data_IF_899947746371
#
_entry.id   IF_899947746371
#
_cell.length_a   1.000
_cell.length_b   1.000
_cell.length_c   1.000
_cell.angle_alpha   90.00
_cell.angle_beta   90.00
_cell.angle_gamma   90.00
#
_symmetry.space_group_name_H-M   'P 1'
#
loop_
_entity.id
_entity.type
_entity.pdbx_description
1 polymer ?
#
# COMPACT_ATOMS: atom_id res chain seq x y z
N UNK A 1 -11.29 -19.02 17.43
CA UNK A 1 -11.16 -19.31 16.35
C UNK A 1 -11.89 -19.63 15.40
N UNK A 2 -12.24 -19.22 13.84
CA UNK A 2 -13.40 -19.33 13.49
C UNK A 2 -12.83 -19.57 11.62
N UNK A 3 -14.69 -19.63 11.18
CA UNK A 3 -14.82 -19.63 9.87
C UNK A 3 -14.68 -18.45 9.24
N UNK A 4 -13.76 -18.11 8.10
CA UNK A 4 -13.73 -16.75 7.45
C UNK A 4 -13.70 -17.23 5.85
N UNK A 5 -14.85 -16.26 5.03
CA UNK A 5 -14.31 -15.80 3.82
C UNK A 5 -14.60 -14.79 3.36
N UNK A 6 -13.65 -14.60 2.35
CA UNK A 6 -12.78 -13.59 1.66
C UNK A 6 -13.42 -13.38 0.10
N UNK A 7 -14.32 -12.61 -0.18
CA UNK A 7 -14.72 -12.11 -1.36
C UNK A 7 -13.53 -11.06 -2.31
N UNK A 8 -13.07 -11.61 -3.53
CA UNK A 8 -11.86 -10.71 -4.09
C UNK A 8 -11.12 -11.94 -4.31
N UNK A 9 -10.34 -11.15 -5.32
CA UNK A 9 -8.97 -11.86 -5.96
C UNK A 9 -8.01 -11.46 -5.98
N UNK A 10 -7.65 -9.87 -5.73
CA UNK A 10 -6.52 -8.52 -5.66
C UNK A 10 -5.67 -8.81 -4.25
N UNK A 11 -4.96 -8.08 -4.28
CA UNK A 11 -3.90 -8.34 -3.05
C UNK A 11 -4.46 -7.86 -1.63
N UNK A 12 -5.64 -7.31 -1.78
CA UNK A 12 -6.67 -6.70 0.02
C UNK A 12 -6.80 -8.73 0.29
N UNK A 13 -7.45 -9.67 -0.52
CA UNK A 13 -7.65 -10.80 -0.33
C UNK A 13 -6.85 -11.51 -0.12
N UNK A 14 -5.78 -11.34 -0.70
CA UNK A 14 -4.19 -12.24 -0.59
C UNK A 14 -3.26 -11.77 0.80
N UNK A 15 -3.83 -10.53 1.28
CA UNK A 15 -3.09 -10.10 2.20
C UNK A 15 -3.71 -10.29 3.69
N UNK A 16 -5.08 -10.41 3.72
CA UNK A 16 -5.76 -10.57 4.68
C UNK A 16 -6.15 -12.40 5.23
N UNK A 17 -6.14 -13.18 4.00
CA UNK A 17 -6.11 -14.69 3.96
C UNK A 17 -4.79 -14.95 4.80
N UNK A 18 -3.83 -14.50 4.07
CA UNK A 18 -2.75 -14.62 4.87
C UNK A 18 -2.02 -14.77 6.03
N UNK A 19 -2.69 -13.71 6.49
CA UNK A 19 -2.80 -12.85 8.08
C UNK A 19 -3.97 -13.77 8.84
N UNK A 20 -5.06 -14.13 8.42
CA UNK A 20 -6.04 -15.08 9.30
C UNK A 20 -5.27 -16.42 9.17
N UNK A 21 -4.76 -17.37 8.00
CA UNK A 21 -4.67 -18.15 8.08
C UNK A 21 -3.38 -18.76 9.19
N UNK A 22 -2.25 -17.56 9.31
CA UNK A 22 -1.45 -17.64 10.18
C UNK A 22 -2.38 -17.59 11.96
N UNK A 23 -2.73 -17.22 12.04
CA UNK A 23 -3.25 -16.79 13.62
C UNK A 23 -4.51 -17.87 13.52
N UNK A 24 -4.70 -19.05 12.66
CA UNK A 24 -5.37 -20.01 12.59
C UNK A 24 -6.85 -20.30 12.45
N UNK A 25 -7.48 -18.90 11.88
CA UNK A 25 -8.46 -19.40 11.08
C UNK A 25 -9.04 -20.16 9.90
N UNK A 26 -9.84 -20.83 10.07
CA UNK A 26 -10.29 -21.50 8.54
C UNK A 26 -10.39 -20.41 7.51
N UNK A 27 -9.94 -20.29 6.58
CA UNK A 27 -9.95 -19.44 5.84
C UNK A 27 -10.08 -19.86 3.96
N UNK A 28 -11.12 -19.59 3.70
CA UNK A 28 -12.07 -19.59 2.15
C UNK A 28 -11.84 -18.38 1.03
N UNK A 29 -11.06 -18.16 0.15
CA UNK A 29 -11.59 -17.28 -0.92
C UNK A 29 -12.32 -17.31 -1.12
N UNK A 30 -13.60 -16.55 -2.23
CA UNK A 30 -14.53 -16.70 -3.22
C UNK A 30 -13.44 -16.15 -3.98
N UNK A 31 -13.32 -16.98 -4.93
CA UNK A 31 -13.14 -16.49 -6.06
C UNK A 31 -13.13 -17.65 -7.52
N UNK A 32 -13.16 -17.74 -8.45
CA UNK A 32 -12.67 -18.44 -9.46
C UNK A 32 -11.28 -18.97 -10.01
N UNK A 33 -10.49 -17.67 -10.22
CA UNK A 33 -9.62 -17.35 -10.69
C UNK A 33 -8.75 -16.04 -9.92
N UNK A 34 -7.70 -16.06 -8.82
CA UNK A 34 -7.19 -15.11 -8.00
C UNK A 34 -6.40 -14.52 -8.94
N UNK A 35 -6.41 -13.30 -9.60
CA UNK A 35 -5.39 -12.48 -9.66
C UNK A 35 -3.92 -12.74 -9.69
N UNK A 36 -3.35 -12.67 -8.55
CA UNK A 36 -2.18 -13.24 -8.39
C UNK A 36 -1.75 -14.50 -8.76
N UNK A 37 -2.25 -15.77 -9.63
CA UNK A 37 -2.01 -16.44 -10.51
C UNK A 37 -1.82 -15.78 -11.45
N UNK A 38 -0.83 -16.96 -12.24
CA UNK A 38 -0.33 -16.23 -13.89
C UNK A 38 -1.20 -17.05 -14.41
N UNK A 39 -1.90 -18.32 -14.19
CA UNK A 39 -3.20 -18.82 -15.33
C UNK A 39 -4.84 -17.87 -15.22
N UNK A 40 -4.54 -16.88 -14.21
CA UNK A 40 -5.66 -15.89 -14.37
C UNK A 40 -6.04 -15.29 -15.52
N UNK A 41 -7.51 -15.39 -15.68
CA UNK A 41 -7.44 -14.40 -17.04
C UNK A 41 -7.21 -13.17 -17.11
N UNK A 42 -7.08 -12.29 -16.07
CA UNK A 42 -6.62 -10.73 -16.02
C UNK A 42 -5.00 -11.16 -14.95
N UNK A 43 -4.55 -11.50 -15.27
CA UNK A 43 -2.98 -11.62 -14.52
C UNK A 43 -2.50 -10.19 -13.19
N UNK A 44 -2.35 -10.21 -12.05
CA UNK A 44 -1.90 -9.01 -11.54
C UNK A 44 -0.59 -8.64 -11.87
N UNK A 45 0.46 -9.52 -11.89
CA UNK A 45 1.91 -9.04 -11.65
C UNK A 45 2.49 -8.16 -13.02
N UNK A 46 1.49 -8.47 -14.17
CA UNK A 46 2.08 -7.36 -15.38
C UNK A 46 1.25 -5.86 -15.14
N UNK A 47 0.27 -5.47 -14.24
CA UNK A 47 -0.07 -4.71 -14.04
C UNK A 47 0.71 -3.84 -12.72
N UNK A 48 1.68 -5.08 -11.87
CA UNK A 48 2.10 -4.37 -10.71
C UNK A 48 4.04 -3.83 -10.89
N UNK A 49 4.23 -4.45 -12.19
CA UNK A 49 5.57 -4.44 -12.67
C UNK A 49 6.75 -4.91 -12.33
N UNK A 50 7.86 -4.29 -12.41
CA UNK A 50 9.33 -5.10 -11.63
C UNK A 50 9.60 -4.33 -9.95
N UNK A 51 8.35 -3.34 -9.88
CA UNK A 51 8.64 -2.22 -8.71
C UNK A 51 7.57 -2.47 -7.72
N UNK A 52 8.51 -2.67 -6.52
CA UNK A 52 7.76 -2.58 -5.65
C UNK A 52 8.03 -1.51 -4.70
N UNK A 53 6.47 -0.69 -4.74
CA UNK A 53 6.61 0.65 -3.74
C UNK A 53 6.05 0.53 -2.42
N UNK A 54 7.04 1.14 -1.55
CA UNK A 54 7.00 0.91 -0.09
C UNK A 54 7.00 -0.49 0.10
N UNK A 55 8.19 -0.43 -0.12
CA UNK A 55 8.75 -2.46 0.34
C UNK A 55 8.11 -2.78 2.05
N UNK A 56 8.52 -2.46 3.05
CA UNK A 56 7.85 -2.30 3.90
C UNK A 56 6.83 -2.84 4.24
N UNK A 57 5.86 -2.68 4.08
CA UNK A 57 4.47 -3.29 3.04
C UNK A 57 4.62 -4.70 2.85
N UNK A 58 5.46 -5.32 1.94
CA UNK A 58 5.71 -6.37 1.31
C UNK A 58 6.72 -7.03 2.39
N UNK A 59 7.10 -6.29 3.02
CA UNK A 59 8.30 -7.55 3.84
C UNK A 59 7.24 -7.63 5.51
N UNK A 60 6.23 -6.55 5.63
CA UNK A 60 5.26 -7.35 6.83
C UNK A 60 4.31 -8.19 6.38
N UNK A 61 3.73 -8.26 5.36
CA UNK A 61 2.88 -9.33 4.60
C UNK A 61 3.77 -10.50 4.58
N UNK A 62 5.02 -10.55 4.59
CA UNK A 62 6.20 -12.32 4.36
C UNK A 62 6.20 -11.96 5.96
N UNK A 63 6.86 -11.46 6.88
CA UNK A 63 6.83 -11.65 8.03
C UNK A 63 5.84 -11.96 8.33
N UNK A 64 4.86 -11.63 8.88
CA UNK A 64 3.42 -11.65 9.91
C UNK A 64 2.80 -13.07 9.02
N UNK A 65 2.95 -13.29 7.74
CA UNK A 65 3.05 -14.74 7.57
C UNK A 65 3.45 -15.90 7.24
N UNK A 66 5.16 -15.69 7.82
CA UNK A 66 5.71 -16.75 7.43
C UNK A 66 7.53 -16.61 7.47
N UNK A 67 7.94 -16.68 6.32
CA UNK A 67 9.61 -15.97 6.67
C UNK A 67 9.86 -14.36 6.06
N UNK A 68 10.88 -14.27 6.58
CA UNK A 68 11.07 -12.72 5.81
C UNK A 68 11.71 -12.91 4.21
N UNK A 69 10.73 -12.04 3.80
CA UNK A 69 10.94 -11.76 2.41
C UNK A 69 12.07 -12.11 1.55
N UNK A 70 13.40 -11.47 2.28
CA UNK A 70 14.68 -11.63 1.29
C UNK A 70 15.03 -12.25 1.69
N UNK A 71 15.14 -13.54 2.64
CA UNK A 71 15.48 -15.32 2.78
C UNK A 71 14.45 -16.00 1.85
N UNK A 72 13.47 -15.30 1.65
CA UNK A 72 12.74 -16.69 0.76
C UNK A 72 13.18 -16.20 -1.19
N UNK A 73 13.04 -14.98 -1.32
CA UNK A 73 13.96 -14.08 -2.85
C UNK A 73 14.89 -15.06 -3.05
N UNK A 74 16.00 -14.79 -1.94
CA UNK A 74 17.83 -15.63 -2.41
C UNK A 74 17.47 -16.85 -2.32
N UNK A 75 16.41 -17.69 -1.38
CA UNK A 75 16.03 -19.05 -1.76
C UNK A 75 15.31 -19.59 -2.94
N UNK A 76 15.09 -18.57 -4.03
CA UNK A 76 14.87 -18.46 -5.86
C UNK A 76 15.72 -18.03 -6.47
N UNK A 77 16.93 -17.31 -5.72
CA UNK A 77 17.83 -16.76 -7.10
C UNK A 77 17.54 -15.52 -6.90
N UNK A 78 16.35 -15.05 -6.31
CA UNK A 78 15.88 -13.70 -6.60
C UNK A 78 16.39 -12.28 -5.13
N UNK A 79 16.79 -11.24 -6.03
CA UNK A 79 17.28 -9.91 -4.93
C UNK A 79 15.86 -8.91 -5.17
N UNK A 80 16.31 -7.93 -4.04
CA UNK A 80 15.91 -6.90 -4.43
C UNK A 80 17.10 -5.61 -4.21
N UNK A 81 16.89 -4.81 -5.61
CA UNK A 81 17.81 -3.86 -5.66
C UNK A 81 17.08 -2.27 -5.69
N UNK A 82 17.68 -0.97 -5.24
CA UNK A 82 16.76 0.47 -5.24
C UNK A 82 16.57 0.42 -6.67
N UNK A 83 16.08 1.02 -6.92
CA UNK A 83 15.55 1.63 -8.27
C UNK A 83 16.63 2.89 -8.92
N UNK A 84 16.80 2.76 -10.32
CA UNK A 84 17.64 3.51 -10.51
C UNK A 84 17.21 4.73 -10.48
N UNK A 85 17.86 5.93 -10.71
CA UNK A 85 17.15 7.57 -10.82
C UNK A 85 16.35 7.58 -11.47
N UNK A 86 15.34 8.57 -10.74
CA UNK A 86 13.99 8.64 -11.73
C UNK A 86 14.24 9.78 -12.68
N UNK A 87 14.24 9.69 -13.58
CA UNK A 87 13.82 10.60 -14.70
C UNK A 87 12.61 11.71 -14.63
N UNK A 88 13.25 13.13 -14.47
CA UNK A 88 11.21 13.55 -14.03
C UNK A 88 11.38 14.39 -15.28
N UNK A 89 10.41 14.51 -16.28
CA UNK A 89 10.36 15.77 -17.00
C UNK A 89 8.99 16.36 -17.11
N UNK A 90 9.14 17.52 -17.68
CA UNK A 90 8.29 18.50 -17.79
C UNK A 90 8.58 19.47 -19.25
N UNK A 91 6.99 20.41 -19.47
CA UNK A 91 7.44 20.80 -20.77
C UNK A 91 8.84 21.92 -20.85
N UNK A 92 9.50 22.14 -19.31
CA UNK A 92 10.31 23.14 -19.42
C UNK A 92 11.71 22.62 -18.98
N UNK A 93 11.75 21.49 -18.73
CA UNK A 93 13.09 21.36 -18.17
C UNK A 93 12.92 19.53 -17.70
N UNK A 94 13.75 18.72 -17.56
CA UNK A 94 14.10 17.81 -17.43
C UNK A 94 15.42 17.84 -15.96
N UNK A 95 15.00 16.87 -15.01
CA UNK A 95 16.02 16.26 -14.11
C UNK A 95 16.17 14.78 -13.83
N UNK A 96 17.18 14.29 -13.00
CA UNK A 96 17.35 12.59 -12.84
C UNK A 96 17.54 13.25 -11.56
N UNK A 97 16.51 12.42 -10.67
CA UNK A 97 16.86 12.36 -9.15
C UNK A 97 16.66 10.93 -8.53
N UNK A 98 18.14 11.12 -7.75
CA UNK A 98 18.30 10.04 -7.14
C UNK A 98 17.21 9.49 -6.07
N UNK A 99 17.19 7.96 -5.47
CA UNK A 99 16.90 7.61 -4.60
C UNK A 99 16.97 8.21 -3.09
N UNK A 100 18.20 8.16 -3.29
CA UNK A 100 18.84 8.43 -1.62
C UNK A 100 18.13 9.91 -1.36
N UNK A 101 17.95 10.40 -0.26
CA UNK A 101 17.35 11.93 0.11
C UNK A 101 18.77 13.07 0.19
N UNK A 102 19.96 12.70 0.44
CA UNK A 102 21.16 13.08 0.26
C UNK A 102 21.32 13.52 -0.79
N UNK A 103 21.36 12.40 -1.65
CA UNK A 103 21.69 12.50 -3.04
C UNK A 103 21.18 13.63 -4.21
N UNK A 104 19.58 13.35 -3.68
CA UNK A 104 18.81 13.93 -4.48
C UNK A 104 19.24 15.61 -4.17
N UNK A 105 19.20 16.23 -2.90
CA UNK A 105 19.56 17.33 -2.35
C UNK A 105 21.05 17.93 -2.62
N UNK A 106 21.70 16.78 -2.95
CA UNK A 106 23.08 17.31 -3.67
C UNK A 106 22.67 17.37 -5.12
N UNK A 107 22.28 16.90 -5.60
CA UNK A 107 21.20 17.02 -7.25
C UNK A 107 20.89 18.03 -7.47
N UNK A 108 19.56 18.73 -6.90
CA UNK A 108 19.00 19.98 -6.75
C UNK A 108 19.86 20.90 -6.34
N UNK A 109 21.05 21.34 -5.39
CA UNK A 109 21.76 21.98 -5.16
C UNK A 109 22.88 22.30 -7.04
N UNK A 110 23.28 21.56 -7.23
CA UNK A 110 24.22 21.35 -8.41
C UNK A 110 23.50 21.76 -9.71
N UNK A 111 22.55 21.64 -10.30
CA UNK A 111 21.46 22.24 -10.92
C UNK A 111 20.91 23.54 -10.64
N UNK A 112 20.08 23.73 -9.64
CA UNK A 112 19.76 25.00 -9.13
C UNK A 112 19.64 25.56 -8.20
N UNK A 113 21.28 25.59 -7.76
CA UNK A 113 21.85 26.28 -6.34
C UNK A 113 20.86 26.17 -5.55
N UNK A 114 22.18 26.48 -3.99
CA UNK A 114 21.97 26.27 -2.88
C UNK A 114 20.33 26.64 -2.43
N UNK A 115 20.01 27.91 -2.80
CA UNK A 115 18.63 28.34 -1.85
C UNK A 115 17.64 27.31 -2.56
N UNK A 116 17.20 26.67 -3.86
CA UNK A 116 16.62 25.55 -4.17
C UNK A 116 16.88 24.59 -3.92
N UNK A 117 17.84 23.87 -3.49
CA UNK A 117 18.29 22.96 -2.81
C UNK A 117 17.35 22.75 -0.90
N UNK A 118 17.72 24.23 -0.11
CA UNK A 118 17.13 24.22 0.89
C UNK A 118 15.56 24.00 0.30
N UNK A 119 15.09 24.93 -0.49
CA UNK A 119 13.63 24.86 -0.55
C UNK A 119 12.97 23.55 -0.83
N UNK A 120 13.80 22.66 -1.26
CA UNK A 120 13.22 20.94 -1.72
C UNK A 120 13.06 20.63 -0.49
N UNK A 121 14.50 20.14 0.42
CA UNK A 121 14.68 19.81 2.14
C UNK A 121 13.18 20.14 2.66
N UNK A 122 12.72 21.47 2.54
CA UNK A 122 11.67 21.77 3.44
C UNK A 122 10.76 20.87 2.64
N UNK A 123 10.13 20.59 1.64
CA UNK A 123 9.20 20.26 1.03
C UNK A 123 9.55 19.00 1.33
N UNK A 124 10.10 18.00 1.10
CA UNK A 124 10.84 16.71 1.50
C UNK A 124 10.24 16.39 2.95
N UNK A 125 10.86 17.19 4.45
CA UNK A 125 10.46 17.33 5.29
C UNK A 125 9.33 17.19 6.04
N UNK A 126 8.30 18.56 4.75
CA UNK A 126 6.53 18.32 4.68
C UNK A 126 5.87 17.08 4.31
N UNK A 127 6.37 16.55 3.35
CA UNK A 127 5.84 15.33 2.46
C UNK A 127 5.77 14.42 3.87
N UNK A 128 7.16 14.29 4.60
CA UNK A 128 7.47 13.36 5.82
C UNK A 128 5.99 13.83 6.92
N UNK A 129 6.20 14.69 7.06
CA UNK A 129 5.17 15.05 8.20
C UNK A 129 3.67 14.59 8.28
N UNK A 130 3.32 14.90 6.41
CA UNK A 130 2.19 14.27 6.14
C UNK A 130 1.81 13.00 5.69
N UNK A 131 2.90 12.36 5.25
CA UNK A 131 2.23 11.04 5.69
C UNK A 131 2.53 10.23 7.06
N UNK A 132 3.09 10.99 7.96
CA UNK A 132 3.03 10.22 9.56
C UNK A 132 1.66 10.86 9.90
N UNK A 133 1.44 11.55 8.80
CA UNK A 133 -0.16 12.30 9.51
C UNK A 133 -1.70 11.44 9.15
N UNK A 134 -1.01 10.78 8.21
CA UNK A 134 -1.67 10.04 7.01
C UNK A 134 -1.95 8.57 7.89
N UNK A 135 -0.94 8.25 7.64
CA UNK A 135 -0.19 6.81 8.05
C UNK A 135 -1.23 6.40 9.35
N UNK A 136 -1.68 7.31 10.48
CA UNK A 136 -2.25 7.09 11.73
C UNK A 136 -3.48 6.98 10.96
N UNK A 137 -3.99 8.06 10.38
CA UNK A 137 -5.67 7.74 9.94
C UNK A 137 -6.23 7.24 8.38
N UNK A 138 -6.06 6.03 8.47
CA UNK A 138 -6.93 5.52 7.38
C UNK A 138 -5.84 4.87 6.31
N UNK A 139 -4.23 4.05 6.84
CA UNK A 139 -3.28 3.50 6.51
C UNK A 139 -3.62 1.97 7.17
N UNK A 140 -3.00 2.22 8.86
CA UNK A 140 -2.67 1.55 9.53
C UNK A 140 -3.58 1.19 10.55
N UNK A 141 -5.11 2.46 10.74
CA UNK A 141 -5.77 2.41 11.83
C UNK A 141 -7.30 2.66 10.92
N UNK A 142 -8.43 1.84 11.27
CA UNK A 142 -9.57 2.16 11.11
C UNK A 142 -9.73 3.43 11.23
N UNK A 143 -10.52 4.24 10.34
CA UNK A 143 -10.90 5.90 10.67
C UNK A 143 -12.40 5.08 11.21
N UNK A 144 -12.51 5.69 12.97
CA UNK A 144 -13.74 5.99 13.95
C UNK A 144 -14.04 6.91 14.14
N UNK A 145 -13.33 8.12 13.68
CA UNK A 145 -13.14 9.47 14.37
C UNK A 145 -12.62 10.26 12.73
N UNK A 146 -13.33 11.50 13.35
CA UNK A 146 -13.28 12.70 12.02
C UNK A 146 -11.48 12.93 12.47
N UNK A 147 -10.65 12.74 11.56
CA UNK A 147 -9.40 12.96 11.47
C UNK A 147 -9.08 14.45 11.76
N UNK A 148 -7.94 14.44 12.30
CA UNK A 148 -7.20 15.63 12.89
C UNK A 148 -6.81 16.66 11.30
N UNK A 149 -7.14 18.06 11.15
CA UNK A 149 -6.48 19.10 9.78
C UNK A 149 -5.22 18.16 9.78
N UNK A 150 -4.89 18.09 8.47
CA UNK A 150 -3.32 17.57 8.00
C UNK A 150 -2.64 19.09 8.06
N UNK A 151 -1.41 18.93 8.23
CA UNK A 151 -0.86 20.41 8.10
C UNK A 151 -1.30 21.09 6.89
N UNK A 152 -0.97 22.36 6.93
CA UNK A 152 -1.52 23.42 5.64
C UNK A 152 -0.04 23.16 4.37
N UNK A 153 -0.92 23.33 3.58
CA UNK A 153 -0.01 22.64 2.45
C UNK A 153 1.12 23.45 2.42
N UNK A 154 2.42 23.59 2.02
CA UNK A 154 3.86 23.80 2.17
C UNK A 154 3.73 24.90 0.45
N UNK A 155 3.49 26.20 0.30
CA UNK A 155 3.53 26.60 -0.64
C UNK A 155 5.38 27.31 -0.66
N UNK A 156 5.93 26.65 -2.08
CA UNK A 156 7.21 27.17 -2.50
C UNK A 156 7.46 27.26 -3.22
N UNK A 157 8.06 28.21 -3.98
CA UNK A 157 8.39 28.85 -5.70
C UNK A 157 9.97 27.33 -6.07
N UNK A 158 9.24 26.70 -6.67
CA UNK A 158 10.32 25.64 -7.15
C UNK A 158 10.55 25.39 -8.72
N UNK A 159 11.43 25.58 -9.22
CA UNK A 159 11.61 25.34 -10.60
C UNK A 159 11.16 23.97 -11.45
N UNK A 160 10.34 24.57 -12.36
CA UNK A 160 9.84 22.97 -13.33
C UNK A 160 10.94 21.74 -13.35
N UNK A 161 11.03 20.94 -13.40
CA UNK A 161 9.80 19.66 -13.00
C UNK A 161 9.24 19.35 -11.22
N UNK A 162 10.42 19.85 -10.48
CA UNK A 162 10.19 19.75 -9.04
C UNK A 162 8.88 20.41 -8.66
N UNK A 163 8.70 21.77 -9.30
CA UNK A 163 7.38 22.24 -8.75
C UNK A 163 5.74 21.21 -8.86
N UNK A 164 5.58 20.38 -10.07
CA UNK A 164 4.71 19.47 -10.42
C UNK A 164 4.85 18.18 -9.40
N UNK A 165 6.08 17.49 -9.06
CA UNK A 165 6.89 16.65 -8.33
C UNK A 165 5.93 16.90 -6.74
N UNK A 166 6.19 18.20 -6.16
CA UNK A 166 5.80 18.28 -5.20
C UNK A 166 4.19 18.87 -4.89
N UNK A 167 3.87 18.78 -5.80
CA UNK A 167 2.47 19.23 -5.86
C UNK A 167 1.75 17.42 -5.92
N UNK A 168 2.35 16.70 -6.30
CA UNK A 168 1.80 15.10 -6.12
C UNK A 168 2.60 14.64 -4.83
N UNK A 169 1.68 14.85 -3.57
CA UNK A 169 2.49 14.52 -1.97
C UNK A 169 2.28 12.83 -2.17
N UNK A 170 1.35 12.22 -2.77
CA UNK A 170 1.94 10.60 -3.11
C UNK A 170 2.80 10.30 -3.49
N UNK A 171 3.01 10.83 -4.68
CA UNK A 171 4.41 10.55 -5.75
C UNK A 171 5.43 10.84 -5.11
N UNK A 172 5.41 11.72 -4.32
CA UNK A 172 6.66 12.93 -3.80
C UNK A 172 7.35 11.68 -2.29
N UNK A 173 6.16 11.01 -1.63
CA UNK A 173 6.11 10.25 -0.46
C UNK A 173 7.02 8.56 -1.17
N UNK A 174 6.03 8.42 -2.33
CA UNK A 174 6.56 6.82 -2.41
C UNK A 174 7.90 7.39 -3.01
N UNK A 175 8.01 7.86 -3.86
CA UNK A 175 9.20 7.84 -4.61
C UNK A 175 10.87 8.27 -4.35
N UNK A 176 10.38 9.07 -2.96
CA UNK A 176 11.62 10.08 -2.46
C UNK A 176 11.61 10.52 -1.08
N UNK A 177 10.78 9.51 -0.56
CA UNK A 177 10.62 9.49 1.13
C UNK A 177 11.25 8.36 1.29
N UNK A 178 10.19 7.14 1.25
CA UNK A 178 10.64 5.94 1.38
C UNK A 178 11.07 4.53 -0.15
N UNK A 179 11.18 4.94 -0.96
CA UNK A 179 12.56 4.52 -2.15
C UNK A 179 11.53 3.96 -2.83
N UNK A 180 11.76 3.13 -4.15
CA UNK A 180 11.40 2.18 -4.80
C UNK A 180 12.72 1.27 -4.85
N UNK A 181 11.90 -0.32 -4.85
CA UNK A 181 12.92 -1.22 -5.15
C UNK A 181 12.20 -2.11 -6.10
N UNK A 182 13.03 -2.90 -7.10
CA UNK A 182 13.36 -3.77 -8.04
C UNK A 182 13.68 -5.55 -7.87
N UNK A 183 12.86 -5.57 -8.34
CA UNK A 183 12.91 -7.52 -8.18
C UNK A 183 14.22 -7.51 -9.34
N UNK A 184 15.08 -8.40 -9.17
CA UNK A 184 16.46 -8.73 -9.75
C UNK A 184 16.56 -10.29 -9.88
N UNK A 185 16.27 -11.14 -10.68
CA UNK A 185 16.94 -12.34 -10.91
C UNK A 185 18.56 -12.26 -11.33
N UNK A 186 18.79 -14.05 -12.20
CA UNK A 186 19.97 -14.15 -12.85
C UNK A 186 20.24 -13.18 -13.98
N UNK A 187 19.13 -13.41 -14.74
CA UNK A 187 18.90 -12.26 -16.27
C UNK A 187 18.31 -10.97 -16.09
N UNK A 188 18.37 -10.72 -14.81
CA UNK A 188 18.46 -8.87 -14.95
C UNK A 188 17.00 -8.50 -13.90
N UNK A 189 16.04 -7.55 -14.17
CA UNK A 189 14.96 -7.38 -13.41
C UNK A 189 13.86 -8.14 -14.18
N UNK A 190 12.81 -8.51 -12.94
CA UNK A 190 12.05 -9.45 -13.08
C UNK A 190 10.30 -8.90 -12.45
N UNK A 191 9.44 -9.15 -13.02
CA UNK A 191 8.00 -8.95 -12.73
C UNK A 191 7.87 -9.12 -11.34
N UNK A 192 6.70 -8.72 -10.43
CA UNK A 192 6.25 -9.27 -9.23
C UNK A 192 5.65 -10.79 -9.30
N UNK A 193 5.53 -11.56 -10.78
CA UNK A 193 5.01 -12.78 -10.58
C UNK A 193 5.38 -13.87 -9.72
N UNK A 194 7.21 -13.95 -9.46
CA UNK A 194 7.65 -14.69 -8.54
C UNK A 194 7.46 -14.83 -6.87
N UNK A 195 7.05 -13.55 -6.75
CA UNK A 195 6.91 -13.02 -5.28
C UNK A 195 5.64 -13.19 -5.08
N UNK A 196 4.76 -13.06 -6.30
CA UNK A 196 3.41 -13.44 -5.93
C UNK A 196 2.78 -15.34 -5.95
N UNK A 197 3.63 -16.30 -6.26
CA UNK A 197 4.05 -17.62 -6.09
C UNK A 197 4.10 -17.67 -5.27
N UNK A 198 5.23 -17.19 -4.33
CA UNK A 198 5.81 -17.63 -2.98
C UNK A 198 4.51 -17.27 -2.14
N UNK A 199 3.88 -16.43 -2.39
CA UNK A 199 2.64 -15.86 -1.69
C UNK A 199 1.97 -17.01 -1.51
N UNK A 200 1.00 -17.88 -3.13
CA UNK A 200 0.06 -18.50 -2.84
C UNK A 200 0.45 -19.72 -2.60
N UNK A 201 2.02 -20.36 -2.83
CA UNK A 201 2.42 -21.43 -2.26
C UNK A 201 2.22 -21.26 -0.64
N UNK A 202 2.35 -20.25 0.05
CA UNK A 202 1.93 -20.04 0.89
C UNK A 202 0.78 -19.95 2.07
N UNK A 203 -0.38 -19.82 1.16
CA UNK A 203 -1.59 -19.50 1.06
C UNK A 203 -1.86 -21.02 1.20
N UNK A 204 -1.49 -21.82 0.42
CA UNK A 204 -1.81 -23.42 0.02
C UNK A 204 -0.96 -24.34 1.55
N UNK A 205 0.30 -24.12 1.76
CA UNK A 205 0.72 -24.48 2.68
C UNK A 205 -0.25 -24.24 4.21
N UNK A 206 -1.00 -22.77 4.68
CA UNK A 206 -1.67 -22.21 5.28
C UNK A 206 -2.86 -23.60 5.43
N UNK A 207 -3.51 -23.90 4.37
CA UNK A 207 -4.33 -24.80 4.18
C UNK A 207 -6.05 -23.59 3.68
N UNK A 208 -5.71 -22.62 3.18
CA UNK A 208 -6.35 -21.65 2.61
C UNK A 208 -7.00 -21.94 1.12
N UNK A 209 -8.08 -22.30 1.26
CA UNK A 209 -9.12 -22.97 0.34
C UNK A 209 -9.42 -21.86 -0.74
N UNK A 210 -9.18 -21.59 -2.44
CA UNK A 210 -9.66 -20.92 -3.24
C UNK A 210 -11.26 -21.62 -3.62
N UNK A 211 -12.20 -21.23 -3.57
CA UNK A 211 -13.90 -22.01 -4.09
C UNK A 211 -14.41 -20.55 -4.54
N UNK A 212 -14.96 -20.72 -5.55
CA UNK A 212 -16.37 -19.54 -6.16
C UNK A 212 -17.22 -20.06 -5.01
N UNK A 213 -18.12 -20.70 -4.82
CA UNK A 213 -19.19 -21.40 -4.12
C UNK A 213 -19.16 -22.56 -2.96
N UNK A 214 -18.23 -21.92 -2.04
CA UNK A 214 -18.22 -23.02 -0.63
C UNK A 214 -19.40 -23.14 -0.03
N UNK A 215 -19.88 -24.38 0.56
CA UNK A 215 -20.78 -24.96 0.91
C UNK A 215 -21.06 -24.78 2.51
N UNK A 216 -19.48 -24.38 3.20
CA UNK A 216 -19.66 -24.38 4.38
C UNK A 216 -19.98 -22.69 4.86
N UNK A 217 -20.97 -22.11 5.97
CA UNK A 217 -20.96 -20.72 6.66
C UNK A 217 -20.08 -20.68 7.46
N UNK A 218 -19.57 -19.07 6.66
CA UNK A 218 -18.45 -18.51 7.68
C UNK A 218 -19.39 -17.52 8.90
N UNK A 219 -17.65 -17.67 10.20
CA UNK A 219 -18.48 -16.72 11.01
C UNK A 219 -18.49 -14.99 10.81
N UNK A 220 -17.49 -15.13 9.78
CA UNK A 220 -17.24 -13.50 9.23
C UNK A 220 -16.58 -13.79 7.70
N UNK A 221 -17.46 -12.53 7.13
CA UNK A 221 -17.18 -12.59 5.61
C UNK A 221 -16.10 -10.90 5.31
N UNK A 222 -15.28 -10.91 4.64
CA UNK A 222 -14.44 -9.90 4.11
C UNK A 222 -14.88 -9.51 2.82
N UNK A 223 -15.32 -8.75 2.49
CA UNK A 223 -15.69 -8.05 1.10
C UNK A 223 -14.69 -7.25 0.79
N UNK A 224 -13.94 -7.56 0.04
CA UNK A 224 -12.25 -6.47 -1.00
C UNK A 224 -13.11 -6.31 -1.80
N UNK A 225 -14.61 -6.40 -2.45
CA UNK A 225 -14.98 -5.71 -3.57
C UNK A 225 -16.09 -4.82 -3.39
N UNK A 226 -16.69 -4.37 -2.07
CA UNK A 226 -17.66 -3.75 -1.83
C UNK A 226 -17.07 -2.45 -2.54
N UNK A 227 -18.46 -1.69 -3.25
CA UNK A 227 -18.26 -0.12 -3.62
C UNK A 227 -18.16 0.50 -2.15
N UNK A 228 -17.59 2.09 -2.33
CA UNK A 228 -17.44 2.81 -1.50
C UNK A 228 -18.53 3.25 -1.04
N UNK A 229 -19.06 3.13 0.71
CA UNK A 229 -20.19 3.43 1.36
C UNK A 229 -19.91 4.94 0.72
N UNK A 230 -21.77 5.63 -0.02
CA UNK A 230 -22.28 6.61 -1.04
C UNK A 230 -22.14 7.71 -0.21
N UNK A 231 -22.41 7.73 1.47
CA UNK A 231 -22.01 8.39 2.52
C UNK A 231 -21.69 8.52 3.52
N UNK A 232 -20.60 8.77 4.01
CA UNK A 232 -19.97 8.80 5.37
C UNK A 232 -20.38 10.16 6.26
N UNK A 233 -21.00 10.41 6.99
CA UNK A 233 -21.21 11.31 8.11
C UNK A 233 -20.33 12.11 8.67
N UNK A 234 -19.39 11.31 8.22
CA UNK A 234 -17.94 11.98 8.88
C UNK A 234 -16.75 12.61 7.42
N UNK A 235 -17.66 12.54 6.14
CA UNK A 235 -16.70 13.15 4.69
C UNK A 235 -17.46 13.12 4.11
N UNK A 236 -17.09 14.42 3.07
CA UNK A 236 -17.83 14.75 1.64
C UNK A 236 -17.51 13.66 1.00
N UNK A 237 -18.66 13.24 -0.14
CA UNK A 237 -18.68 12.18 -0.68
C UNK A 237 -17.20 12.76 -1.43
N UNK A 238 -16.67 10.77 -1.46
CA UNK A 238 -15.53 10.72 -2.22
C UNK A 238 -15.40 10.79 -3.19
N UNK A 239 -14.54 11.73 -3.96
CA UNK A 239 -14.18 12.05 -5.37
C UNK A 239 -13.63 10.50 -5.74
N UNK A 240 -14.33 9.94 -6.92
CA UNK A 240 -13.59 8.41 -7.20
C UNK A 240 -12.34 8.61 -7.77
N UNK A 241 -12.07 7.55 -7.56
CA UNK A 241 -10.71 7.40 -8.06
C UNK A 241 -10.28 7.82 -9.69
N UNK A 242 -9.52 7.67 -10.30
CA UNK A 242 -9.55 7.66 -11.62
C UNK A 242 -8.11 6.93 -12.01
N UNK A 243 -8.54 5.88 -12.74
CA UNK A 243 -7.66 4.92 -12.94
C UNK A 243 -6.33 5.49 -14.14
N UNK A 244 -5.39 5.43 -13.83
CA UNK A 244 -4.28 5.32 -15.65
C UNK A 244 -4.99 4.45 -16.32
N UNK A 245 -5.25 4.90 -17.62
CA UNK A 245 -4.70 3.93 -18.55
C UNK A 245 -3.57 3.37 -18.67
N UNK A 246 -3.40 1.66 -18.23
CA UNK A 246 -2.47 0.87 -18.09
C UNK A 246 -2.00 0.40 -19.54
N UNK A 247 -0.67 0.60 -20.03
CA UNK A 247 -0.55 -0.62 -21.32
C UNK A 247 0.91 -0.95 -21.39
N UNK A 248 0.66 -2.50 -21.34
CA UNK A 248 2.00 -2.99 -20.88
C UNK A 248 2.77 -3.33 -22.94
N UNK A 249 3.96 -2.89 -23.06
CA UNK A 249 4.46 -2.84 -24.27
C UNK A 249 6.08 -3.81 -24.04
N UNK A 250 6.67 -4.30 -25.33
CA UNK A 250 7.81 -4.88 -25.94
C UNK A 250 8.52 -3.93 -26.28
N UNK A 251 9.64 -3.88 -26.27
CA UNK A 251 10.99 -3.25 -27.01
C UNK A 251 12.21 -3.90 -27.03
N UNK A 252 12.81 -3.57 -28.29
CA UNK A 252 14.24 -4.24 -28.66
C UNK A 252 15.43 -3.36 -28.17
N UNK A 253 15.42 -1.82 -27.76
CA UNK A 253 16.03 -1.08 -27.17
C UNK A 253 16.23 -1.14 -25.33
N UNK A 254 17.32 -1.10 -25.25
CA UNK A 254 17.39 -1.45 -23.89
C UNK A 254 17.44 -0.08 -22.89
N UNK A 255 16.65 -0.46 -21.72
CA UNK A 255 16.55 0.81 -21.25
C UNK A 255 17.85 1.24 -21.02
N UNK A 256 18.27 2.78 -20.13
CA UNK A 256 19.38 3.64 -19.84
C UNK A 256 19.28 2.32 -18.61
N UNK A 257 20.39 2.63 -17.58
CA UNK A 257 20.50 2.69 -15.95
C UNK A 257 20.68 1.01 -16.03
N UNK A 258 21.35 0.13 -16.65
CA UNK A 258 21.67 -0.92 -16.57
C UNK A 258 20.31 -2.42 -16.45
N UNK A 259 19.28 -1.32 -17.45
CA UNK A 259 18.39 -2.54 -17.90
C UNK A 259 17.09 -2.12 -17.03
N UNK A 260 17.54 -0.71 -16.55
CA UNK A 260 15.84 -0.40 -15.40
C UNK A 260 15.76 1.18 -15.92
N UNK A 261 14.48 1.39 -15.74
CA UNK A 261 14.80 2.84 -16.32
C UNK A 261 13.11 3.31 -15.22
N UNK A 262 12.80 4.35 -14.37
CA UNK A 262 11.54 5.16 -14.07
C UNK A 262 11.73 6.55 -14.80
N UNK A 263 10.51 6.52 -15.49
CA UNK A 263 10.50 7.84 -16.05
C UNK A 263 8.83 8.42 -15.34
N UNK A 264 9.14 9.59 -15.04
CA UNK A 264 7.72 10.74 -14.75
C UNK A 264 7.85 11.91 -15.88
N UNK A 265 6.56 11.95 -16.20
CA UNK A 265 6.39 12.82 -17.72
C UNK A 265 5.24 13.70 -17.47
N UNK A 266 5.36 14.85 -17.18
CA UNK A 266 4.39 15.65 -16.86
C UNK A 266 4.11 16.58 -18.14
N UNK A 267 2.76 16.48 -18.60
CA UNK A 267 2.38 16.80 -19.79
C UNK A 267 1.39 17.90 -19.35
N UNK A 268 0.76 18.65 -20.29
CA UNK A 268 0.17 19.36 -19.95
C UNK A 268 -1.62 19.14 -19.65
N UNK A 269 -1.25 18.05 -20.42
CA UNK A 269 -3.06 16.87 -20.07
C UNK A 269 -3.11 16.23 -18.35
N UNK A 270 -1.72 15.93 -18.05
CA UNK A 270 -1.57 15.16 -17.00
C UNK A 270 0.06 14.52 -16.83
N UNK A 271 0.00 13.73 -15.83
CA UNK A 271 1.43 12.61 -15.79
C UNK A 271 0.95 11.25 -16.77
N UNK A 272 2.34 11.09 -17.01
CA UNK A 272 2.29 9.64 -17.70
C UNK A 272 3.75 9.30 -17.21
N UNK A 273 3.57 7.60 -16.23
CA UNK A 273 4.59 7.50 -15.48
C UNK A 273 4.48 6.08 -16.26
N UNK A 274 6.37 5.98 -16.18
CA UNK A 274 6.70 4.47 -17.47
C UNK A 274 7.83 3.85 -16.35
N UNK A 275 7.65 2.61 -16.31
CA UNK A 275 8.40 1.29 -15.96
C UNK A 275 8.98 0.95 -17.01
N UNK A 276 10.52 1.05 -17.03
CA UNK A 276 11.18 -0.26 -18.52
C UNK A 276 12.15 -0.77 -17.36
N UNK A 277 12.41 -2.30 -17.88
CA UNK A 277 13.31 -3.33 -17.39
C UNK A 277 13.50 -4.13 -18.49
N UNK A 278 15.01 -4.72 -18.66
CA UNK A 278 15.03 -5.49 -19.55
C UNK A 278 15.13 -7.47 -18.96
N UNK A 279 14.44 -7.93 -19.92
CA UNK A 279 14.09 -8.98 -19.14
C UNK A 279 14.99 -10.46 -19.67
N UNK A 280 16.19 -9.57 -19.67
CA UNK A 280 17.33 -11.44 -20.79
C UNK A 280 16.88 -11.17 -21.94
N UNK A 281 16.08 -10.65 -22.45
CA UNK A 281 15.65 -10.86 -24.06
C UNK A 281 15.44 -9.53 -24.50
N UNK A 282 14.18 -8.72 -23.87
CA UNK A 282 13.85 -7.60 -24.49
C UNK A 282 13.10 -6.63 -23.16
N UNK A 283 13.37 -5.44 -23.92
CA UNK A 283 12.98 -4.25 -22.93
C UNK A 283 11.34 -4.52 -22.57
N UNK A 284 10.88 -4.35 -21.11
CA UNK A 284 9.53 -4.94 -20.63
C UNK A 284 9.34 -3.21 -20.40
N UNK A 285 8.03 -2.76 -21.05
CA UNK A 285 7.64 -1.36 -20.35
C UNK A 285 6.53 -1.56 -20.10
N UNK A 286 5.75 -0.91 -18.67
CA UNK A 286 4.11 -0.20 -18.12
C UNK A 286 4.60 0.95 -18.21
N UNK A 287 3.64 1.39 -18.67
CA UNK A 287 2.93 2.90 -18.75
C UNK A 287 1.48 3.14 -18.07
N UNK A 288 1.67 3.99 -16.80
CA UNK A 288 0.58 4.72 -16.10
C UNK A 288 0.13 6.08 -16.92
N UNK A 289 -0.89 5.94 -17.96
CA UNK A 289 -1.35 7.24 -18.55
C UNK A 289 -2.25 8.12 -17.27
N UNK A 290 -1.90 9.30 -17.05
CA UNK A 290 -3.43 9.89 -15.84
C UNK A 290 -3.72 10.92 -16.86
N UNK A 291 -3.45 11.08 -18.21
CA UNK A 291 -3.15 12.18 -18.99
C UNK A 291 -5.22 12.29 -19.37
N UNK A 292 -5.69 11.11 -19.60
CA UNK A 292 -6.69 10.29 -20.01
C UNK A 292 -7.66 9.25 -18.49
N UNK A 293 -7.56 10.24 -18.15
CA UNK A 293 -8.15 8.82 -16.11
C UNK A 293 -9.48 8.46 -16.80
N UNK A 294 -9.48 7.12 -16.74
CA UNK A 294 -10.85 6.52 -17.03
C UNK A 294 -11.43 6.35 -15.08
N UNK A 295 -12.74 6.92 -14.97
CA UNK A 295 -13.37 7.14 -13.29
C UNK A 295 -13.69 5.45 -13.02
N UNK A 296 -13.30 5.26 -11.83
CA UNK A 296 -13.34 3.97 -11.66
C UNK A 296 -13.71 3.99 -9.92
N UNK A 297 -14.91 4.00 -9.97
CA UNK A 297 -15.91 3.86 -8.81
C UNK A 297 -15.79 3.46 -7.38
N UNK A 298 -15.27 1.89 -7.86
CA UNK A 298 -14.75 1.09 -7.20
C UNK A 298 -13.94 0.84 -6.47
N UNK A 299 -12.29 1.71 -7.20
CA UNK A 299 -11.09 1.59 -6.48
C UNK A 299 -11.28 2.68 -5.40
N UNK A 300 -12.18 3.72 -5.06
CA UNK A 300 -12.18 5.05 -4.05
C UNK A 300 -12.03 6.11 -4.41
N UNK A 301 -11.34 6.73 -3.51
CA UNK A 301 -10.48 8.35 -3.90
C UNK A 301 -9.37 7.82 -4.06
N UNK A 302 -8.28 8.72 -4.44
CA UNK A 302 -6.86 9.26 -4.76
C UNK A 302 -6.67 9.43 -2.96
N UNK A 303 -5.05 9.08 -3.28
CA UNK A 303 -4.42 9.21 -1.91
C UNK A 303 -4.44 10.74 -0.99
N UNK A 304 -4.52 11.41 -1.88
CA UNK A 304 -4.56 13.02 -2.14
C UNK A 304 -5.67 13.33 -1.60
N UNK A 305 -6.72 12.64 -1.42
CA UNK A 305 -8.18 12.67 -0.96
C UNK A 305 -8.89 12.05 0.02
N UNK A 306 -7.58 11.22 1.15
CA UNK A 306 -7.38 10.26 1.87
C UNK A 306 -8.28 11.03 2.98
N UNK A 307 -8.66 12.01 3.45
CA UNK A 307 -9.47 12.21 4.30
C UNK A 307 -10.69 12.07 4.08
N UNK A 308 -11.29 11.62 2.64
CA UNK A 308 -12.29 11.75 2.31
C UNK A 308 -12.76 10.29 2.00
N UNK A 309 -11.78 9.60 2.32
CA UNK A 309 -12.32 7.82 2.40
C UNK A 309 -13.23 7.52 3.21
N UNK A 310 -13.55 6.48 2.98
CA UNK A 310 -15.27 5.95 3.98
C UNK A 310 -14.44 4.82 4.83
N UNK A 311 -14.88 4.77 5.72
CA UNK A 311 -14.13 4.00 6.56
C UNK A 311 -14.42 2.25 6.43
N UNK A 312 -13.78 1.51 6.76
CA UNK A 312 -13.89 0.16 7.08
C UNK A 312 -14.64 -0.06 7.72
N UNK A 313 -15.88 -0.69 7.69
CA UNK A 313 -17.28 -0.67 8.33
C UNK A 313 -17.72 -1.85 8.33
N UNK A 314 -18.62 -2.59 9.31
CA UNK A 314 -19.22 -3.69 9.80
C UNK A 314 -20.11 -3.64 9.13
N UNK A 315 -20.69 -4.30 8.27
CA UNK A 315 -22.56 -4.60 7.53
C UNK A 315 -23.03 -5.37 8.94
N UNK A 316 -24.40 -5.09 9.43
CA UNK A 316 -24.92 -5.40 9.86
C UNK A 316 -26.08 -6.29 9.70
N UNK A 317 -26.22 -6.43 8.19
CA UNK A 317 -27.39 -7.13 7.42
C UNK A 317 -27.00 -8.33 7.23
N UNK A 318 -27.70 -9.22 8.36
CA UNK A 318 -27.91 -10.54 8.48
C UNK A 318 -27.36 -11.48 9.62
N UNK A 319 -27.10 -12.26 9.72
CA UNK A 319 -26.42 -13.61 10.87
C UNK A 319 -25.01 -13.26 10.72
N UNK A 320 -24.53 -13.83 9.82
CA UNK A 320 -23.14 -13.21 9.44
C UNK A 320 -22.92 -11.70 9.20
N UNK A 321 -21.51 -11.34 10.04
CA UNK A 321 -21.25 -10.05 9.68
C UNK A 321 -20.05 -9.87 8.68
N UNK A 322 -20.24 -9.07 8.04
CA UNK A 322 -19.80 -8.64 6.64
C UNK A 322 -18.71 -7.60 7.02
N UNK A 323 -17.32 -7.55 6.84
CA UNK A 323 -16.34 -6.20 6.96
C UNK A 323 -16.30 -5.73 5.28
N UNK A 324 -17.08 -4.69 4.71
CA UNK A 324 -16.27 -3.81 3.87
C UNK A 324 -15.09 -3.37 3.74
N UNK A 325 -14.40 -3.91 2.96
CA UNK A 325 -12.74 -3.88 2.94
C UNK A 325 -12.01 -3.43 1.96
N UNK A 326 -12.97 -3.68 0.80
CA UNK A 326 -12.07 -2.59 -0.55
C UNK A 326 -11.44 -1.66 -0.86
N UNK A 327 -10.22 -1.74 -1.44
CA UNK A 327 -9.82 -0.02 -1.59
C UNK A 327 -10.30 1.21 -1.70
N UNK A 328 -11.53 1.14 -2.37
CA UNK A 328 -12.57 2.18 -2.35
C UNK A 328 -13.28 2.45 -0.74
N UNK A 329 -13.00 1.47 0.42
CA UNK A 329 -13.12 1.54 1.84
C UNK A 329 -12.22 2.17 2.19
N UNK A 330 -11.21 1.71 2.07
CA UNK A 330 -9.94 1.90 2.93
C UNK A 330 -8.64 2.06 2.36
N UNK A 331 -7.42 2.45 2.81
CA UNK A 331 -6.11 2.24 2.19
C UNK A 331 -5.91 3.00 0.80
N UNK A 332 -6.87 2.37 0.19
CA UNK A 332 -6.12 3.24 -1.77
C UNK A 332 -6.19 1.99 -2.55
N UNK A 333 -6.03 2.93 -3.95
CA UNK A 333 -5.47 1.74 -4.71
C UNK A 333 -4.64 1.10 -4.84
N UNK A 334 -3.39 1.95 -4.63
CA UNK A 334 -1.78 1.66 -4.54
C UNK A 334 -1.60 0.16 -4.28
N UNK A 335 -0.78 -0.49 -4.54
CA UNK A 335 -0.38 -1.63 -4.27
C UNK A 335 0.49 -1.93 -2.78
N UNK A 336 0.89 -1.27 -2.21
CA UNK A 336 1.16 -0.80 -0.52
C UNK A 336 0.13 -1.13 0.16
N UNK A 337 -1.04 -0.11 -0.24
CA UNK A 337 -2.33 0.46 0.09
C UNK A 337 -3.35 -0.42 0.50
N UNK A 338 -3.28 -1.40 -0.86
CA UNK A 338 -4.00 -3.02 -0.42
C UNK A 338 -3.81 -3.63 0.26
N UNK A 339 -2.24 -3.94 0.58
CA UNK A 339 -1.79 -4.73 1.49
C UNK A 339 -1.96 -4.48 3.02
N UNK A 340 -2.07 -3.17 3.27
CA UNK A 340 -1.97 -2.54 4.68
C UNK A 340 -3.49 -2.30 4.76
N UNK A 341 -4.48 -2.09 3.68
CA UNK A 341 -5.91 -2.60 3.68
C UNK A 341 -6.59 -4.10 4.27
N UNK A 342 -5.77 -5.35 3.67
CA UNK A 342 -5.92 -6.63 3.74
C UNK A 342 -5.31 -6.74 5.39
N UNK A 343 -4.22 -6.10 5.67
CA UNK A 343 -3.52 -5.96 6.97
C UNK A 343 -4.93 -6.20 8.26
N UNK A 344 -5.01 -4.70 7.76
CA UNK A 344 -6.40 -4.21 8.87
C UNK A 344 -7.44 -4.86 8.64
N UNK A 345 -7.95 -5.07 7.56
CA UNK A 345 -9.17 -6.17 7.75
C UNK A 345 -9.08 -7.65 8.52
N UNK A 346 -7.62 -8.28 8.68
CA UNK A 346 -7.78 -9.52 9.34
C UNK A 346 -7.43 -9.02 10.44
N UNK A 347 -6.86 -7.81 11.06
CA UNK A 347 -6.65 -7.69 13.01
C UNK A 347 -7.88 -6.95 13.23
N UNK A 348 -9.24 -6.42 12.19
CA UNK A 348 -10.72 -6.79 12.81
C UNK A 348 -11.23 -7.42 13.12
N UNK A 349 -10.88 -8.33 12.15
CA UNK A 349 -11.41 -9.66 11.92
C UNK A 349 -11.77 -10.97 13.00
N UNK A 350 -10.34 -10.65 13.24
CA UNK A 350 -9.76 -11.61 14.71
C UNK A 350 -10.43 -10.88 15.26
N UNK A 351 -9.85 -9.73 15.88
CA UNK A 351 -10.48 -9.33 17.30
C UNK A 351 -12.07 -9.71 17.39
N UNK A 352 -12.99 -9.56 16.23
CA UNK A 352 -14.07 -9.43 16.32
C UNK A 352 -14.56 -10.81 16.85
N UNK A 353 -13.62 -11.78 16.11
CA UNK A 353 -13.85 -13.22 16.61
C UNK A 353 -13.40 -13.72 17.66
N UNK A 354 -12.13 -13.49 17.98
CA UNK A 354 -11.76 -13.90 19.40
C UNK A 354 -11.57 -12.42 20.59
N UNK A 355 -11.57 -11.51 20.14
CA UNK A 355 -11.71 -10.03 21.26
C UNK A 355 -10.00 -9.81 21.67
N UNK A 356 -9.19 -10.95 20.88
CA UNK A 356 -7.98 -10.13 20.90
C UNK A 356 -7.25 -9.54 19.58
N UNK A 357 -6.46 -8.32 20.23
CA UNK A 357 -6.34 -7.39 19.73
C UNK A 357 -4.27 -7.76 18.94
N UNK A 358 -4.59 -8.48 18.05
CA UNK A 358 -3.10 -8.81 17.32
C UNK A 358 -1.84 -7.47 16.53
N UNK A 359 -2.93 -6.44 16.34
CA UNK A 359 -2.16 -5.06 15.86
C UNK A 359 -0.56 -5.12 16.83
N UNK A 360 0.43 -5.00 15.45
CA UNK A 360 1.67 -4.54 16.04
C UNK A 360 1.55 -3.62 17.12
N UNK A 361 2.26 -3.64 18.63
CA UNK A 361 2.03 -2.50 19.26
C UNK A 361 3.40 -1.60 19.21
N UNK A 362 4.01 -1.49 18.24
CA UNK A 362 5.05 -0.32 17.46
C UNK A 362 4.71 0.40 16.74
N UNK A 363 3.23 -0.19 16.27
CA UNK A 363 2.62 1.13 15.41
C UNK A 363 1.80 2.09 16.29
N UNK A 364 1.83 1.84 17.23
CA UNK A 364 1.19 3.16 18.08
C UNK A 364 2.23 4.41 18.36
N UNK A 365 3.41 4.53 17.80
CA UNK A 365 4.38 5.70 17.49
C UNK A 365 4.11 6.74 17.21
N UNK A 366 3.48 7.84 18.45
CA UNK A 366 2.68 8.57 17.94
C UNK A 366 1.56 9.00 18.54
N UNK A 367 0.77 8.16 19.16
CA UNK A 367 -0.20 8.88 20.27
C UNK A 367 0.22 9.32 21.86
N UNK A 368 0.97 10.35 21.51
CA UNK A 368 0.93 11.26 22.20
C UNK A 368 -0.04 11.39 22.72
N UNK A 369 -0.88 11.27 24.00
CA UNK A 369 -2.48 11.50 24.61
C UNK A 369 -3.72 10.49 24.48
N UNK A 370 -3.28 9.32 24.47
CA UNK A 370 -4.25 8.69 25.28
C UNK A 370 -3.72 8.53 26.85
N UNK A 371 -4.10 8.54 27.39
CA UNK A 371 -4.00 7.87 29.05
C UNK A 371 -4.02 6.52 29.00
N UNK A 372 -2.83 6.29 29.60
CA UNK A 372 -3.34 4.90 29.76
C UNK A 372 -4.43 4.10 30.60
N UNK A 373 -5.52 3.66 30.31
CA UNK A 373 -6.30 3.42 31.68
C UNK A 373 -5.40 2.65 32.37
N UNK A 374 -5.27 3.22 33.66
CA UNK A 374 -4.44 2.89 34.96
C UNK A 374 -5.99 1.63 35.15
N UNK A 375 -5.85 0.20 35.15
CA UNK A 375 -6.05 -0.90 35.90
C UNK A 375 -5.74 -0.36 37.17
N UNK A 376 -6.99 0.29 37.75
CA UNK A 376 -7.39 0.52 39.30
C UNK A 376 -7.66 -0.87 39.65
N UNK A 377 -5.73 -1.43 40.34
CA UNK A 377 -5.79 -2.55 41.07
C UNK A 377 -6.69 -1.77 42.44
N UNK A 378 -7.59 -1.94 42.72
CA UNK A 378 -8.53 -2.17 44.31
C UNK A 378 -7.18 -2.77 45.30
N UNK A 379 -6.78 -2.51 45.62
CA UNK A 379 -5.79 -2.27 46.58
C UNK A 379 -6.63 -2.36 48.40
N UNK A 380 -7.32 -3.56 48.63
CA UNK A 380 -7.52 -4.13 49.92
C UNK A 380 -6.91 -3.66 50.33
N UNK A 381 -7.23 -2.40 51.09
CA UNK A 381 -6.46 -2.27 52.61
C UNK A 381 -6.95 -3.15 53.65
N UNK A 382 -6.71 -3.76 54.24
CA UNK A 382 -6.79 -4.87 55.22
C UNK A 382 -6.46 -4.02 56.32
N UNK A 383 -6.96 -3.33 57.33
CA UNK A 383 -7.51 -2.78 58.26
C UNK A 383 -6.87 -4.16 59.52
N UNK A 384 -6.07 -4.12 59.65
CA UNK A 384 -5.74 -4.87 61.32
C UNK A 384 -5.67 -4.46 62.01
N UNK A 385 -6.67 -4.13 62.72
CA UNK A 385 -6.95 -3.51 64.60
C UNK A 385 -5.57 -4.09 64.89
N UNK A 386 -4.47 -3.09 65.55
CA UNK A 386 -4.05 -3.94 66.59
C UNK A 386 -4.64 -3.32 67.80
N UNK A 387 -5.41 -4.09 68.88
CA UNK A 387 -5.71 -4.19 70.79
C UNK A 387 -4.20 -4.36 71.35
N UNK A 388 -4.10 -3.17 72.00
CA UNK A 388 -3.35 -3.91 73.03
C UNK A 388 -1.27 -3.07 72.84
#
# INVERSE_FOLDING_TARGET
MGTVHIVGDELVALAAALRLAQVRHKVTIISSSPRWLESAERPLAPELGSTLQIPSAWRDLFAKSGRAMEAELVGIGLNLVTEPDTQISSSMADISLPTDRGAQIHTVRDRYGHRIAHKWRDVLDHADTIWQARRQYGVEHAVTSRPEPLPEPLHVDLPSPLAELSADETRLAITRIFGCWNLVGPDGPTDLQPLLTLLNKRLTRRGVIVDPSPNDSPNAIIDTTAPAPRRSRWHRPARPWSSPTITVSTSSEMPSNHGMAHRLDWKAEGLVETWSWWDGAQARRICHDYTRPIPNPELGTAWSAWRDRPPMVWRQEGPIPVLAASPASHGGPEPWARLLTGALAAYLTHERLTGEDIRPSNKVIGAAGRPRRSHSSTDRVSTRRLDR
#
